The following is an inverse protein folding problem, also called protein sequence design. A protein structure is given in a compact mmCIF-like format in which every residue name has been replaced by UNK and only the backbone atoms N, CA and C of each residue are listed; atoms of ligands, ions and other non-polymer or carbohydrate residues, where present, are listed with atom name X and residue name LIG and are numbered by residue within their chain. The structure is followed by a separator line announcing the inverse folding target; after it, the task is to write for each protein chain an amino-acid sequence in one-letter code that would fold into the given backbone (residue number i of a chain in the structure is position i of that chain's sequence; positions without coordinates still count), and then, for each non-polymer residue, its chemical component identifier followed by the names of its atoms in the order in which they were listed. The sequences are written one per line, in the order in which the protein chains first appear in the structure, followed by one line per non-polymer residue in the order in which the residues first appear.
data_IF_046741871411
#
_entry.id   IF_046741871411
#
_cell.length_a   1.000
_cell.length_b   1.000
_cell.length_c   1.000
_cell.angle_alpha   90.00
_cell.angle_beta   90.00
_cell.angle_gamma   90.00
#
_symmetry.space_group_name_H-M   'P 1'
#
loop_
_entity.id
_entity.type
_entity.pdbx_description
1 polymer ?
#
# COMPACT_ATOMS: atom_id res chain seq x y z
N UNK A 1 6.40 1.49 20.21
CA UNK A 1 6.57 2.66 20.23
C UNK A 1 5.65 3.62 20.07
N UNK A 2 4.71 3.72 19.01
CA UNK A 2 3.24 4.46 18.97
C UNK A 2 2.39 4.26 19.82
N UNK A 3 2.36 3.16 20.26
CA UNK A 3 1.21 2.93 21.11
C UNK A 3 1.36 3.41 22.89
N UNK A 4 2.96 3.46 23.33
CA UNK A 4 3.43 3.89 24.27
C UNK A 4 3.33 5.20 23.94
N UNK A 5 3.55 5.87 22.96
CA UNK A 5 3.15 7.89 22.76
C UNK A 5 1.66 8.04 22.81
N UNK A 6 0.83 7.12 22.28
CA UNK A 6 -0.74 7.48 22.57
C UNK A 6 -1.39 7.04 23.68
N UNK A 7 -0.53 6.18 24.08
CA UNK A 7 -1.03 5.82 25.85
C UNK A 7 -0.43 6.77 26.79
N UNK A 8 0.99 7.49 26.53
CA UNK A 8 1.32 8.36 27.44
C UNK A 8 0.90 10.17 27.36
N UNK A 9 -0.18 9.90 26.09
CA UNK A 9 -0.97 11.55 25.72
C UNK A 9 -1.61 11.55 26.54
N UNK A 10 -2.82 10.68 26.31
CA UNK A 10 -4.16 10.20 26.99
C UNK A 10 -3.80 10.24 28.50
N UNK A 11 -2.93 9.48 29.20
CA UNK A 11 -2.41 9.69 30.41
C UNK A 11 -2.35 11.32 30.99
N UNK A 12 -1.43 11.65 30.00
CA UNK A 12 -1.44 12.83 30.62
C UNK A 12 -2.47 14.02 30.36
N UNK A 13 -3.24 13.78 29.15
CA UNK A 13 -4.04 14.96 29.28
C UNK A 13 -5.34 14.60 30.72
N UNK A 14 -5.58 12.99 30.56
CA UNK A 14 -6.26 12.76 32.40
C UNK A 14 -5.80 13.45 33.28
N UNK A 15 -4.40 13.05 33.59
CA UNK A 15 -3.50 14.02 34.73
C UNK A 15 -3.84 15.56 34.77
N UNK A 16 -3.55 16.27 33.34
CA UNK A 16 -3.98 17.29 33.10
C UNK A 16 -4.77 17.62 34.01
N UNK A 17 -6.29 16.99 33.42
CA UNK A 17 -7.89 17.08 33.46
C UNK A 17 -8.31 17.16 35.17
N UNK A 18 -7.27 15.82 35.78
CA UNK A 18 -7.33 15.84 37.29
C UNK A 18 -6.87 16.78 37.85
N UNK A 19 -5.80 17.45 37.27
CA UNK A 19 -5.05 18.67 37.99
C UNK A 19 -5.16 19.38 37.74
N UNK A 20 -6.11 20.25 36.93
CA UNK A 20 -7.33 21.20 36.96
C UNK A 20 -8.25 20.95 37.67
N UNK A 21 -9.09 20.29 38.16
CA UNK A 21 -10.16 19.99 38.73
C UNK A 21 -9.80 20.43 40.39
N UNK A 22 -8.76 19.81 40.71
CA UNK A 22 -8.08 19.79 41.46
C UNK A 22 -7.48 21.22 42.15
N UNK A 23 -6.89 21.56 41.76
CA UNK A 23 -6.61 22.89 41.36
C UNK A 23 -7.22 23.98 41.48
N UNK A 24 -8.54 23.83 40.46
CA UNK A 24 -9.99 24.89 40.56
C UNK A 24 -10.72 24.73 42.04
N UNK A 25 -10.48 23.39 42.86
CA UNK A 25 -10.85 23.34 44.15
C UNK A 25 -10.35 23.84 45.07
N UNK A 26 -9.44 23.72 45.18
CA UNK A 26 -8.02 24.50 46.75
C UNK A 26 -7.67 26.21 45.87
N UNK A 27 -8.10 26.82 45.24
CA UNK A 27 -7.87 27.72 44.89
C UNK A 27 -8.80 29.13 45.73
N UNK A 28 -8.72 29.41 46.70
CA UNK A 28 -9.57 30.90 47.22
C UNK A 28 -10.07 31.42 46.04
N UNK A 29 -9.22 32.02 45.30
CA UNK A 29 -9.78 32.91 44.26
C UNK A 29 -10.54 32.73 43.41
N UNK A 30 -11.02 31.23 43.01
CA UNK A 30 -12.07 30.67 42.44
C UNK A 30 -13.24 30.55 43.00
N UNK A 31 -13.77 30.78 44.20
CA UNK A 31 -14.85 30.96 45.24
C UNK A 31 -15.00 32.01 45.28
N UNK A 32 -14.67 33.12 45.30
CA UNK A 32 -14.62 34.95 44.80
C UNK A 32 -15.54 34.95 43.73
N UNK A 33 -14.97 34.36 42.20
CA UNK A 33 -15.76 34.51 41.04
C UNK A 33 -16.66 33.47 40.63
N UNK A 34 -17.13 32.81 41.31
CA UNK A 34 -18.35 32.03 41.29
C UNK A 34 -19.77 32.69 41.59
N UNK A 35 -19.01 33.34 42.38
CA UNK A 35 -20.22 34.26 42.98
C UNK A 35 -20.72 35.79 42.20
N UNK A 36 -20.20 35.96 41.25
CA UNK A 36 -20.31 37.02 39.78
C UNK A 36 -20.78 36.40 38.69
N UNK A 37 -20.43 35.24 38.64
CA UNK A 37 -21.44 35.12 37.15
C UNK A 37 -22.45 33.76 37.25
N UNK A 38 -23.53 33.99 38.09
CA UNK A 38 -24.88 33.38 37.79
C UNK A 38 -25.76 34.14 36.25
N UNK A 39 -24.82 33.85 35.33
CA UNK A 39 -25.69 34.02 34.12
C UNK A 39 -25.48 32.49 33.38
N UNK A 40 -26.95 32.32 33.00
CA UNK A 40 -27.12 31.17 32.26
C UNK A 40 -26.31 30.33 31.44
N UNK A 41 -25.13 29.67 32.15
CA UNK A 41 -25.03 28.96 31.36
C UNK A 41 -25.31 27.01 30.76
N UNK A 42 -26.58 27.16 29.92
CA UNK A 42 -26.56 26.10 29.91
C UNK A 42 -25.66 25.30 29.15
N UNK A 43 -24.47 24.93 29.79
CA UNK A 43 -23.57 24.51 29.53
C UNK A 43 -23.22 23.25 29.43
N UNK A 44 -22.50 21.83 29.15
CA UNK A 44 -22.50 20.87 29.41
C UNK A 44 -21.26 20.97 30.71
N UNK A 45 -22.06 20.23 31.52
CA UNK A 45 -20.80 19.79 33.09
C UNK A 45 -19.44 19.34 32.64
N UNK A 46 -18.54 19.32 33.26
CA UNK A 46 -17.58 18.94 33.33
C UNK A 46 -17.58 17.44 34.11
N UNK A 47 -18.01 16.68 34.24
CA UNK A 47 -19.07 15.20 34.30
C UNK A 47 -19.50 14.77 32.67
N UNK A 48 -20.41 15.53 31.88
CA UNK A 48 -20.82 15.24 30.53
C UNK A 48 -19.88 15.65 29.89
N UNK A 49 -18.49 16.62 30.09
CA UNK A 49 -17.69 16.69 29.10
C UNK A 49 -17.14 15.30 28.47
N UNK A 50 -16.58 15.31 30.22
CA UNK A 50 -15.84 14.10 30.57
C UNK A 50 -16.67 12.47 29.74
N UNK A 51 -17.72 12.26 30.01
CA UNK A 51 -18.57 11.05 29.48
C UNK A 51 -18.09 11.50 27.26
N UNK A 52 -18.65 12.52 27.09
CA UNK A 52 -18.45 13.06 25.79
C UNK A 52 -16.95 12.63 25.22
N UNK A 53 -16.03 12.74 25.73
CA UNK A 53 -14.40 12.89 25.40
C UNK A 53 -14.10 11.25 25.47
N UNK A 54 -14.84 10.25 26.68
CA UNK A 54 -14.40 9.24 26.06
C UNK A 54 -15.25 8.41 25.15
N UNK A 55 -16.51 8.31 25.41
CA UNK A 55 -17.55 7.99 24.28
C UNK A 55 -16.99 8.88 23.07
N UNK A 56 -16.19 9.37 22.19
CA UNK A 56 -15.29 9.57 21.20
C UNK A 56 -14.22 9.10 21.09
N UNK A 57 -13.60 8.53 21.94
CA UNK A 57 -12.56 7.52 21.96
C UNK A 57 -12.39 6.51 21.25
N UNK A 58 -11.22 6.28 20.00
CA UNK A 58 -11.41 5.38 19.32
C UNK A 58 -11.10 3.83 20.02
N UNK A 59 -10.42 3.76 21.67
CA UNK A 59 -10.72 3.02 22.42
C UNK A 59 -11.65 2.46 23.19
N UNK A 60 -12.12 1.37 23.29
CA UNK A 60 -13.19 0.85 24.30
C UNK A 60 -12.20 0.92 25.84
N UNK A 61 -13.45 1.78 25.94
CA UNK A 61 -13.22 1.58 27.78
C UNK A 61 -14.06 1.22 28.66
N UNK A 62 -13.91 0.27 29.23
CA UNK A 62 -14.79 -0.21 30.88
C UNK A 62 -14.10 -0.43 31.79
N UNK A 63 -15.13 0.04 33.15
CA UNK A 63 -14.59 0.20 34.82
C UNK A 63 -15.53 -1.14 34.95
N UNK A 64 -14.19 -1.90 35.85
CA UNK A 64 -15.33 -3.09 36.43
C UNK A 64 -14.65 -3.03 37.71
N UNK A 65 -16.30 -3.31 38.60
CA UNK A 65 -15.96 -3.51 40.29
C UNK A 65 -14.85 -5.18 40.59
N UNK A 66 -14.68 -5.56 41.71
CA UNK A 66 -14.15 -6.83 42.27
C UNK A 66 -15.60 -8.10 41.83
N UNK A 67 -16.31 -7.92 41.65
CA UNK A 67 -17.44 -8.64 40.96
C UNK A 67 -17.51 -8.62 39.84
N UNK A 68 -16.55 -8.43 39.37
CA UNK A 68 -17.04 -8.60 37.60
C UNK A 68 -18.56 -7.65 36.88
N UNK A 69 -18.85 -6.93 38.12
CA UNK A 69 -20.11 -5.47 37.59
C UNK A 69 -19.50 -4.77 36.65
N UNK A 70 -20.40 -4.39 35.79
CA UNK A 70 -19.27 -3.50 34.60
C UNK A 70 -19.99 -2.31 34.95
N UNK A 71 -19.65 -0.94 36.01
CA UNK A 71 -19.75 0.15 36.37
C UNK A 71 -19.80 1.14 35.09
N UNK A 72 -19.25 1.53 34.05
CA UNK A 72 -19.17 2.08 33.26
C UNK A 72 -18.57 1.43 31.72
N UNK A 73 -18.77 1.42 30.60
CA UNK A 73 -18.65 1.48 29.17
C UNK A 73 -18.92 2.21 28.53
N UNK A 74 -18.03 2.72 27.44
CA UNK A 74 -18.51 3.37 26.05
C UNK A 74 -18.50 2.22 24.90
N UNK A 75 -19.41 2.69 24.59
CA UNK A 75 -20.26 2.06 22.89
C UNK A 75 -19.16 1.34 22.27
N UNK A 76 -17.85 1.83 22.21
CA UNK A 76 -16.48 1.37 21.31
C UNK A 76 -16.06 0.12 21.99
N UNK A 77 -16.11 -0.07 23.42
CA UNK A 77 -16.14 -1.42 24.11
C UNK A 77 -16.94 -2.62 24.10
N UNK A 78 -18.37 -2.04 23.38
CA UNK A 78 -19.26 -3.20 22.57
C UNK A 78 -19.24 -3.49 21.53
N UNK A 79 -18.16 -3.15 20.70
CA UNK A 79 -18.01 -2.76 19.20
C UNK A 79 -16.63 -3.83 19.13
N UNK A 80 -15.59 -3.56 20.26
CA UNK A 80 -14.61 -4.36 20.22
C UNK A 80 -15.28 -5.87 20.76
N UNK A 81 -15.98 -5.94 21.48
CA UNK A 81 -16.26 -7.60 22.34
C UNK A 81 -15.78 -7.08 23.68
N UNK A 82 -15.16 -6.42 24.41
CA UNK A 82 -14.88 -6.10 25.39
C UNK A 82 -15.91 -6.48 26.84
N UNK A 83 -16.77 -6.04 26.33
CA UNK A 83 -18.23 -6.08 27.03
C UNK A 83 -19.58 -7.00 26.31
N UNK A 84 -19.46 -7.96 26.94
CA UNK A 84 -21.11 -8.72 26.30
C UNK A 84 -21.86 -8.67 27.35
N UNK A 85 -23.67 -8.73 27.35
CA UNK A 85 -24.14 -9.08 28.12
C UNK A 85 -23.72 -8.43 29.81
N UNK A 86 -23.36 -7.00 29.45
CA UNK A 86 -22.59 -6.30 30.70
C UNK A 86 -21.81 -7.07 31.91
N UNK A 87 -21.38 -8.18 31.31
CA UNK A 87 -19.71 -8.92 31.75
C UNK A 87 -18.66 -8.61 31.28
N UNK A 88 -17.74 -8.24 31.39
CA UNK A 88 -16.34 -8.27 31.01
C UNK A 88 -16.21 -9.92 30.29
N UNK A 89 -15.26 -9.62 29.00
CA UNK A 89 -14.58 -10.68 28.23
C UNK A 89 -14.02 -11.55 29.38
N UNK A 90 -13.72 -13.13 28.75
CA UNK A 90 -13.42 -13.89 30.09
C UNK A 90 -11.90 -13.60 30.29
N UNK A 91 -11.17 -12.78 29.29
CA UNK A 91 -9.66 -12.96 28.78
C UNK A 91 -9.58 -11.40 29.97
N UNK A 92 -10.18 -9.98 29.23
CA UNK A 92 -10.39 -9.18 30.32
C UNK A 92 -10.59 -9.22 31.32
N UNK A 93 -11.53 -9.96 31.95
CA UNK A 93 -11.59 -10.12 33.40
C UNK A 93 -10.18 -10.67 34.02
N UNK A 94 -9.95 -11.45 33.60
CA UNK A 94 -8.85 -12.23 34.17
C UNK A 94 -7.85 -11.33 34.18
N UNK A 95 -7.10 -10.55 33.30
CA UNK A 95 -6.51 -9.47 33.42
C UNK A 95 -6.88 -8.25 34.18
N UNK A 96 -8.11 -7.78 34.10
CA UNK A 96 -8.83 -6.64 35.50
C UNK A 96 -8.65 -7.42 36.94
N UNK A 97 -8.85 -8.57 36.80
CA UNK A 97 -8.34 -9.47 38.57
C UNK A 97 -6.72 -9.15 39.06
N UNK A 98 -5.98 -9.18 38.22
CA UNK A 98 -4.50 -8.88 38.45
C UNK A 98 -4.23 -7.50 38.48
N UNK A 99 -5.19 -6.48 38.01
CA UNK A 99 -5.10 -5.10 37.86
C UNK A 99 -5.16 -4.65 39.37
N UNK A 100 -6.53 -5.66 39.85
CA UNK A 100 -6.80 -4.97 41.41
C UNK A 100 -5.85 -4.96 42.32
N UNK A 101 -5.10 -6.13 42.00
CA UNK A 101 -3.76 -6.34 42.98
C UNK A 101 -2.92 -5.36 43.19
N UNK A 102 -3.00 -4.41 42.24
CA UNK A 102 -2.23 -3.49 41.25
C UNK A 102 -1.23 -3.75 40.14
N UNK A 103 -1.38 -4.79 39.61
CA UNK A 103 -0.28 -4.88 38.42
C UNK A 103 -1.21 -4.62 37.16
N UNK A 104 -0.48 -3.98 36.70
CA UNK A 104 -0.51 -3.10 34.96
C UNK A 104 -0.42 -4.36 34.54
N UNK A 105 -1.66 -5.22 33.61
CA UNK A 105 -1.83 -6.17 32.37
C UNK A 105 -2.23 -6.31 31.37
N UNK A 106 -1.44 -6.32 29.97
CA UNK A 106 -2.17 -6.62 29.05
C UNK A 106 -2.83 -8.12 27.99
N UNK A 107 -3.19 -8.10 27.26
CA UNK A 107 -3.97 -9.07 27.23
C UNK A 107 -4.56 -8.71 25.32
N UNK A 108 -4.52 -10.06 24.95
CA UNK A 108 -5.03 -9.89 23.45
C UNK A 108 -6.60 -10.70 23.53
N UNK A 109 -7.82 -10.12 22.70
CA UNK A 109 -9.22 -10.87 22.98
C UNK A 109 -8.97 -11.65 21.62
N UNK A 110 -9.55 -12.62 21.51
CA UNK A 110 -9.95 -13.24 20.68
C UNK A 110 -11.13 -13.48 20.02
N UNK A 111 -11.07 -12.91 18.82
CA UNK A 111 -12.20 -13.16 18.00
C UNK A 111 -13.02 -14.86 18.00
N UNK A 112 -14.09 -14.76 19.27
CA UNK A 112 -15.09 -15.60 19.41
C UNK A 112 -15.97 -16.06 17.87
N UNK A 113 -15.62 -17.60 17.40
CA UNK A 113 -16.12 -18.00 16.33
C UNK A 113 -17.70 -17.47 16.32
N UNK A 114 -18.20 -17.63 17.22
CA UNK A 114 -19.87 -17.72 17.78
C UNK A 114 -20.50 -16.48 17.46
N UNK A 115 -20.00 -15.29 17.29
CA UNK A 115 -20.55 -14.09 17.38
C UNK A 115 -20.21 -13.45 15.60
N UNK A 116 -21.45 -13.37 14.86
CA UNK A 116 -21.18 -12.24 13.88
C UNK A 116 -20.43 -11.03 13.69
N UNK A 117 -19.39 -10.93 14.88
CA UNK A 117 -18.15 -10.23 14.78
C UNK A 117 -17.07 -10.26 13.46
N UNK A 118 -16.89 -9.46 13.09
CA UNK A 118 -16.03 -9.16 11.47
C UNK A 118 -14.96 -10.40 11.59
N UNK A 119 -14.81 -11.24 11.10
CA UNK A 119 -13.87 -12.47 11.23
C UNK A 119 -12.65 -11.64 10.51
N UNK A 120 -11.29 -11.52 11.55
CA UNK A 120 -10.06 -10.94 11.60
C UNK A 120 -9.95 -9.74 12.36
N UNK A 121 -10.69 -10.01 13.12
CA UNK A 121 -10.69 -9.00 14.76
C UNK A 121 -9.77 -9.01 15.09
N UNK A 122 -8.53 -8.03 15.17
CA UNK A 122 -7.58 -8.26 16.38
C UNK A 122 -7.13 -7.82 17.35
N UNK A 123 -7.97 -7.19 18.31
CA UNK A 123 -8.07 -6.42 19.97
C UNK A 123 -6.76 -6.64 21.11
N UNK A 124 -6.37 -5.75 21.13
CA UNK A 124 -5.40 -5.56 22.29
C UNK A 124 -5.69 -4.69 23.04
N UNK A 125 -5.63 -5.65 24.54
CA UNK A 125 -6.26 -4.79 25.78
C UNK A 125 -5.06 -4.36 26.90
N UNK A 126 -5.69 -3.70 27.49
CA UNK A 126 -5.28 -3.10 28.49
C UNK A 126 -6.02 -3.25 30.04
N UNK A 127 -5.69 -3.78 31.09
CA UNK A 127 -6.09 -3.64 32.58
C UNK A 127 -5.06 -2.63 33.39
N UNK A 128 -5.70 -1.85 33.89
CA UNK A 128 -4.98 -0.95 35.24
C UNK A 128 -6.04 -0.88 36.40
N UNK A 129 -5.42 -0.64 37.59
CA UNK A 129 -6.29 -0.19 38.94
C UNK A 129 -6.22 0.90 38.59
N UNK A 130 -7.75 1.64 38.82
CA UNK A 130 -8.83 2.82 38.70
C UNK A 130 -7.83 3.98 39.59
N UNK A 131 -7.65 3.51 41.01
CA UNK A 131 -7.48 4.59 41.87
C UNK A 131 -6.19 3.79 43.43
N UNK A 132 -5.29 3.77 43.47
CA UNK A 132 -3.96 3.43 44.58
C UNK A 132 -5.20 3.33 45.88
N UNK A 133 -6.22 4.59 46.00
CA UNK A 133 -6.81 5.11 47.10
C UNK A 133 -8.04 4.02 47.10
N UNK A 134 -8.73 3.49 46.47
CA UNK A 134 -9.69 2.42 46.02
C UNK A 134 -9.60 1.35 44.89
N UNK A 135 -9.27 0.34 45.64
CA UNK A 135 -8.43 -1.11 45.14
C UNK A 135 -9.77 -1.73 44.72
N UNK A 136 -10.78 -1.33 44.47
CA UNK A 136 -12.48 -1.89 44.13
C UNK A 136 -12.70 -2.19 42.67
N UNK A 137 -12.22 -1.08 42.15
CA UNK A 137 -12.26 -0.78 40.40
C UNK A 137 -11.13 -0.92 39.82
N UNK A 138 -11.43 -1.14 38.27
CA UNK A 138 -10.20 -2.06 37.30
C UNK A 138 -10.80 -1.07 36.07
N UNK A 139 -9.47 -0.02 35.51
CA UNK A 139 -10.16 0.48 33.97
C UNK A 139 -9.09 -0.57 33.23
N UNK A 140 -10.18 -1.32 32.13
CA UNK A 140 -9.92 -1.88 30.90
C UNK A 140 -10.52 -1.23 29.98
N UNK A 141 -8.99 -0.83 28.90
CA UNK A 141 -9.05 -0.57 27.69
C UNK A 141 -8.94 -1.59 26.82
N UNK A 142 -8.95 -1.68 25.43
CA UNK A 142 -8.75 -2.37 24.32
C UNK A 142 -8.97 -1.51 23.34
N UNK A 143 -8.18 -1.83 22.27
CA UNK A 143 -8.28 -0.80 20.70
C UNK A 143 -8.13 -2.15 19.65
N UNK A 144 -8.55 -1.47 18.61
CA UNK A 144 -8.39 -2.62 17.36
C UNK A 144 -6.90 -2.47 16.52
N UNK A 145 -6.18 -3.75 16.76
CA UNK A 145 -4.76 -3.73 16.08
C UNK A 145 -5.00 -4.39 14.74
N UNK A 146 -6.52 -4.63 14.31
CA UNK A 146 -6.51 -5.89 13.48
C UNK A 146 -5.62 -5.15 11.90
N UNK A 147 -5.45 -4.09 11.81
CA UNK A 147 -4.55 -3.29 10.85
C UNK A 147 -2.93 -3.67 10.32
N UNK A 148 -2.54 -3.26 11.91
CA UNK A 148 -1.29 -3.68 12.01
C UNK A 148 -1.09 -5.25 12.44
N UNK A 149 -1.89 -6.20 13.20
CA UNK A 149 -1.57 -7.70 12.95
C UNK A 149 -1.68 -8.18 11.39
N UNK A 150 -2.49 -7.49 10.78
CA UNK A 150 -2.18 -8.02 9.15
C UNK A 150 -1.34 -7.36 8.33
N UNK A 151 -0.81 -6.15 8.61
CA UNK A 151 0.30 -5.86 7.92
C UNK A 151 1.30 -6.05 8.19
N UNK A 152 1.93 -6.72 9.76
CA UNK A 152 2.88 -8.08 10.26
C UNK A 152 2.64 -9.32 9.63
N UNK A 153 1.49 -9.84 9.48
CA UNK A 153 1.35 -11.11 8.94
C UNK A 153 1.81 -10.91 7.26
N UNK A 154 1.55 -9.94 6.90
CA UNK A 154 1.68 -9.81 5.79
C UNK A 154 3.76 -9.63 5.22
N UNK A 155 3.97 -9.21 6.16
CA UNK A 155 5.46 -8.45 6.36
C UNK A 155 6.43 -10.15 6.95
N UNK A 156 5.34 -10.80 7.43
CA UNK A 156 5.75 -12.14 7.92
C UNK A 156 6.02 -13.17 6.77
N UNK A 157 5.23 -13.13 6.04
CA UNK A 157 4.91 -14.20 4.84
C UNK A 157 5.95 -13.62 3.46
N UNK A 158 6.11 -12.46 3.72
CA UNK A 158 6.85 -11.80 2.61
C UNK A 158 8.05 -12.21 2.81
N UNK A 159 8.52 -12.27 3.75
CA UNK A 159 10.10 -12.48 4.57
C UNK A 159 10.59 -13.63 3.91
N UNK A 160 8.98 -14.97 4.30
CA UNK A 160 9.06 -16.40 4.37
C UNK A 160 9.24 -16.63 3.35
N UNK A 161 8.36 -16.01 2.20
CA UNK A 161 8.40 -16.13 0.37
C UNK A 161 9.66 -15.55 -0.04
N UNK A 162 10.35 -14.56 0.43
CA UNK A 162 11.54 -14.16 -0.47
C UNK A 162 12.82 -15.33 -0.16
N UNK A 163 12.63 -15.50 0.88
CA UNK A 163 13.30 -16.89 1.27
C UNK A 163 13.54 -18.08 0.74
N UNK A 164 12.37 -17.99 0.25
CA UNK A 164 11.75 -19.42 -0.20
C UNK A 164 12.09 -19.87 -1.62
N UNK A 165 11.95 -18.65 -2.09
CA UNK A 165 12.27 -18.23 -4.05
C UNK A 165 13.35 -17.94 -4.09
N UNK A 166 14.53 -17.23 -3.07
CA UNK A 166 16.07 -17.33 -3.10
C UNK A 166 16.27 -19.13 -3.00
N UNK A 167 15.79 -19.45 -1.97
CA UNK A 167 16.65 -20.90 -1.72
C UNK A 167 17.01 -21.86 -2.90
N UNK A 168 15.57 -22.01 -4.05
CA UNK A 168 15.19 -22.68 -5.27
C UNK A 168 16.49 -22.31 -6.19
N UNK A 169 16.58 -21.34 -6.88
CA UNK A 169 17.67 -20.89 -7.77
C UNK A 169 19.00 -21.16 -7.32
N UNK A 170 19.28 -20.63 -5.67
CA UNK A 170 20.74 -21.19 -5.28
C UNK A 170 20.98 -22.22 -5.31
N UNK A 171 20.36 -23.57 -4.78
CA UNK A 171 20.30 -24.61 -4.61
C UNK A 171 19.91 -25.19 -5.93
N UNK A 172 19.57 -24.82 -7.19
CA UNK A 172 19.45 -25.63 -8.34
C UNK A 172 21.11 -25.22 -8.58
N UNK A 173 21.75 -23.84 -8.31
CA UNK A 173 23.13 -23.77 -9.10
C UNK A 173 23.98 -24.42 -8.33
N UNK A 174 23.52 -24.50 -7.45
CA UNK A 174 24.59 -25.43 -6.51
C UNK A 174 24.94 -26.78 -6.95
N UNK A 175 23.68 -27.57 -7.47
CA UNK A 175 23.52 -28.71 -7.71
C UNK A 175 24.14 -29.06 -9.07
N UNK A 176 24.36 -27.97 -10.00
CA UNK A 176 24.37 -28.01 -11.29
C UNK A 176 25.95 -27.80 -11.68
N UNK A 177 26.74 -26.70 -10.26
CA UNK A 177 28.10 -26.71 -10.13
C UNK A 177 29.05 -27.75 -9.64
N UNK A 178 28.16 -28.40 -9.20
CA UNK A 178 28.72 -29.83 -8.91
C UNK A 178 28.37 -31.04 -10.07
N UNK A 179 27.53 -30.83 -11.11
CA UNK A 179 27.50 -31.85 -12.29
C UNK A 179 28.36 -31.33 -12.70
N UNK A 180 28.78 -30.29 -12.86
CA UNK A 180 30.11 -29.67 -13.94
C UNK A 180 31.32 -30.26 -13.23
N UNK A 181 31.44 -30.19 -12.45
CA UNK A 181 32.72 -30.34 -11.39
C UNK A 181 32.91 -32.41 -12.21
N UNK A 182 31.95 -32.90 -11.74
CA UNK A 182 31.85 -34.23 -12.18
C UNK A 182 31.82 -34.87 -13.79
N UNK A 183 31.71 -33.77 -13.91
CA UNK A 183 31.27 -33.80 -16.10
C UNK A 183 32.96 -33.14 -16.47
N UNK A 184 33.57 -33.03 -15.83
CA UNK A 184 35.41 -32.20 -16.39
C UNK A 184 35.31 -32.65 -17.70
N UNK A 185 35.49 -33.97 -17.92
CA UNK A 185 36.03 -34.42 -19.46
C UNK A 185 35.16 -34.31 -20.66
N UNK A 186 33.81 -33.96 -20.53
CA UNK A 186 32.43 -34.03 -21.38
C UNK A 186 32.01 -32.51 -21.48
N UNK A 187 32.87 -31.60 -22.78
CA UNK A 187 33.48 -30.65 -22.94
C UNK A 187 31.74 -30.20 -23.14
N UNK A 188 31.02 -31.20 -23.46
CA UNK A 188 29.05 -30.47 -24.59
C UNK A 188 28.34 -30.80 -22.79
N UNK A 189 28.32 -31.90 -22.07
CA UNK A 189 27.86 -31.55 -20.69
C UNK A 189 28.32 -30.43 -19.97
N UNK A 190 29.79 -30.02 -19.69
CA UNK A 190 29.87 -28.52 -19.45
C UNK A 190 29.36 -27.75 -19.31
N UNK A 191 29.42 -27.52 -20.85
CA UNK A 191 28.67 -26.54 -22.15
C UNK A 191 27.12 -26.31 -21.63
N UNK A 192 26.49 -27.53 -21.52
CA UNK A 192 25.11 -27.51 -21.23
C UNK A 192 24.64 -26.93 -19.64
N UNK A 193 25.50 -27.40 -18.75
CA UNK A 193 25.40 -27.54 -17.18
C UNK A 193 25.63 -25.72 -16.94
N UNK A 194 26.53 -25.31 -17.78
CA UNK A 194 27.44 -23.90 -17.29
C UNK A 194 25.79 -22.91 -17.92
N UNK A 195 25.73 -22.99 -19.15
CA UNK A 195 24.24 -22.33 -19.77
C UNK A 195 23.68 -22.56 -18.71
N UNK A 196 22.87 -23.45 -17.79
CA UNK A 196 21.77 -23.46 -17.34
C UNK A 196 22.08 -22.74 -15.89
N UNK A 197 23.22 -22.97 -15.09
CA UNK A 197 23.60 -21.72 -14.23
C UNK A 197 23.36 -20.70 -14.68
N UNK A 198 24.06 -20.24 -16.00
CA UNK A 198 23.77 -18.76 -16.23
C UNK A 198 22.23 -18.45 -16.62
N UNK A 199 21.11 -19.55 -16.72
CA UNK A 199 19.67 -18.96 -16.90
C UNK A 199 19.43 -18.89 -15.50
N UNK A 200 19.66 -19.73 -14.10
CA UNK A 200 19.42 -19.48 -13.42
C UNK A 200 20.25 -18.23 -11.81
N UNK A 201 21.49 -17.79 -12.48
CA UNK A 201 21.82 -16.65 -12.26
C UNK A 201 21.31 -15.33 -12.63
N UNK A 202 20.98 -15.09 -13.66
CA UNK A 202 20.41 -14.17 -14.37
C UNK A 202 18.69 -14.08 -13.68
N UNK A 203 18.22 -15.04 -13.52
CA UNK A 203 16.56 -15.13 -12.88
C UNK A 203 16.81 -14.86 -11.32
N UNK A 204 17.90 -15.20 -10.65
CA UNK A 204 18.14 -14.82 -9.13
C UNK A 204 18.53 -13.18 -9.69
N UNK A 205 19.05 -12.29 -10.07
CA UNK A 205 19.00 -11.34 -10.76
C UNK A 205 18.09 -10.59 -10.99
N UNK A 206 17.53 -10.85 -11.72
CA UNK A 206 16.13 -10.09 -12.08
C UNK A 206 15.00 -10.37 -10.67
N UNK A 207 14.96 -11.28 -10.19
CA UNK A 207 14.18 -11.18 -9.32
C UNK A 207 14.40 -10.81 -7.39
N UNK A 208 15.70 -10.61 -7.72
CA UNK A 208 16.39 -9.26 -6.46
C UNK A 208 16.76 -7.75 -7.09
N UNK A 209 16.56 -7.66 -8.63
CA UNK A 209 16.01 -6.23 -8.72
C UNK A 209 14.19 -5.82 -8.69
N UNK A 210 13.48 -7.15 -8.84
CA UNK A 210 12.13 -6.65 -8.29
C UNK A 210 12.00 -6.22 -6.75
N UNK A 211 12.56 -7.63 -6.08
CA UNK A 211 12.24 -7.12 -4.71
C UNK A 211 12.91 -5.59 -4.35
N UNK A 212 13.70 -5.33 -4.49
CA UNK A 212 14.79 -3.66 -4.46
C UNK A 212 13.22 -2.67 -4.83
N UNK A 213 12.79 -3.02 -6.39
CA UNK A 213 11.85 -2.03 -6.74
C UNK A 213 10.24 -1.98 -5.82
N UNK A 214 10.04 -3.22 -5.50
CA UNK A 214 9.07 -3.57 -4.62
C UNK A 214 9.54 -2.64 -3.21
N UNK A 215 10.35 -3.11 -2.50
CA UNK A 215 11.09 -2.46 -1.31
C UNK A 215 11.29 -0.79 -1.64
N UNK A 216 11.42 -0.25 -2.65
CA UNK A 216 11.42 1.42 -2.40
C UNK A 216 9.44 1.85 -2.91
N UNK A 217 8.51 1.04 -3.47
CA UNK A 217 7.48 1.31 -3.55
C UNK A 217 6.27 1.16 -2.60
N UNK A 218 7.15 0.06 -1.23
CA UNK A 218 6.32 0.19 -0.59
C UNK A 218 6.99 1.31 0.85
N UNK A 219 7.45 2.49 0.59
CA UNK A 219 8.08 3.63 1.29
C UNK A 219 7.12 4.76 0.95
N UNK A 220 6.32 4.77 2.49
CA UNK A 220 5.22 6.42 2.23
C UNK A 220 5.71 7.37 1.85
N UNK A 221 6.64 7.57 0.69
CA UNK A 221 7.63 8.38 0.13
C UNK A 221 6.85 9.28 -0.42
N UNK A 222 6.41 10.41 -1.10
CA UNK A 222 5.85 10.98 -2.28
C UNK A 222 6.30 9.93 -3.76
N UNK A 223 5.71 10.10 -4.27
CA UNK A 223 6.26 9.48 -5.84
C UNK A 223 7.88 10.47 -6.09
N UNK A 224 8.67 10.33 -6.36
CA UNK A 224 10.09 11.09 -6.57
C UNK A 224 10.15 11.45 -7.79
N UNK A 225 9.25 11.47 -8.59
CA UNK A 225 9.56 12.78 -9.94
C UNK A 225 8.18 12.81 -10.54
N UNK A 226 7.49 13.23 -9.74
CA UNK A 226 6.08 13.10 -10.11
C UNK A 226 5.50 14.86 -11.48
N UNK A 227 5.72 14.32 -12.93
CA UNK A 227 6.04 15.47 -14.34
C UNK A 227 4.94 14.99 -14.98
N UNK A 228 4.60 15.32 -16.10
CA UNK A 228 3.51 14.61 -16.98
C UNK A 228 4.40 14.04 -18.02
N UNK A 229 3.65 12.95 -18.37
CA UNK A 229 4.33 12.24 -18.46
C UNK A 229 3.68 11.76 -19.98
N UNK A 230 3.90 11.82 -20.64
CA UNK A 230 3.34 11.42 -22.15
C UNK A 230 3.17 9.59 -22.59
N UNK A 231 1.78 9.20 -22.40
CA UNK A 231 1.57 7.70 -22.38
C UNK A 231 2.03 7.19 -23.58
N UNK A 232 2.17 7.56 -24.25
CA UNK A 232 2.60 7.15 -25.58
C UNK A 232 4.32 7.23 -25.56
N UNK A 233 5.20 7.36 -24.92
CA UNK A 233 6.29 7.02 -24.81
C UNK A 233 6.82 6.22 -23.92
N UNK A 234 6.09 6.12 -22.85
CA UNK A 234 5.93 5.09 -21.89
C UNK A 234 5.21 3.42 -22.42
N UNK A 235 4.46 4.07 -23.47
CA UNK A 235 4.34 2.10 -24.49
C UNK A 235 5.17 1.88 -25.15
N UNK A 236 5.97 2.79 -26.17
CA UNK A 236 7.50 2.78 -26.59
C UNK A 236 8.56 2.32 -26.23
N UNK A 237 8.76 2.59 -24.73
CA UNK A 237 9.70 2.35 -24.05
C UNK A 237 9.06 1.06 -23.56
N UNK A 238 8.08 0.43 -22.92
CA UNK A 238 7.99 -0.69 -22.50
C UNK A 238 8.07 -1.74 -23.59
N UNK A 239 7.25 -1.35 -24.79
CA UNK A 239 7.85 -2.48 -26.13
C UNK A 239 8.91 -2.53 -26.01
N UNK A 240 10.07 -1.70 -26.14
CA UNK A 240 11.47 -1.60 -26.68
C UNK A 240 12.14 -2.41 -25.63
N UNK A 241 11.78 -2.58 -24.32
CA UNK A 241 12.54 -3.42 -22.88
C UNK A 241 12.25 -5.29 -23.29
N UNK A 242 11.10 -5.23 -24.09
CA UNK A 242 11.10 -6.66 -24.27
C UNK A 242 11.21 -7.08 -26.01
N UNK A 243 11.23 -6.27 -26.89
CA UNK A 243 11.48 -6.52 -27.53
C UNK A 243 12.22 -8.43 -28.37
N UNK A 244 13.49 -8.06 -28.08
CA UNK A 244 13.97 -9.15 -27.78
C UNK A 244 13.44 -10.59 -27.51
N UNK A 245 12.81 -10.57 -26.31
CA UNK A 245 11.91 -11.46 -25.75
C UNK A 245 10.81 -11.58 -26.88
N UNK A 246 9.88 -10.87 -26.99
CA UNK A 246 8.93 -11.14 -28.24
C UNK A 246 9.54 -11.79 -29.59
N UNK A 247 10.14 -10.99 -30.10
CA UNK A 247 10.82 -11.52 -31.47
C UNK A 247 11.40 -13.41 -30.78
N UNK A 248 12.04 -13.71 -30.16
CA UNK A 248 12.52 -14.89 -29.75
C UNK A 248 11.10 -16.16 -29.61
N UNK A 249 9.78 -15.67 -29.22
CA UNK A 249 8.67 -15.91 -29.12
C UNK A 249 7.82 -16.37 -30.32
N UNK A 250 8.41 -14.88 -31.23
CA UNK A 250 7.35 -15.23 -32.39
C UNK A 250 6.64 -13.97 -31.91
N UNK A 251 6.09 -13.61 -31.17
CA UNK A 251 5.00 -12.83 -30.68
C UNK A 251 4.71 -11.54 -31.02
N UNK A 252 3.78 -11.06 -31.82
CA UNK A 252 3.73 -9.79 -32.25
C UNK A 252 2.83 -8.90 -31.41
N UNK A 253 3.93 -7.75 -30.84
CA UNK A 253 3.61 -6.93 -29.70
C UNK A 253 2.89 -5.89 -30.86
N UNK A 254 2.02 -5.64 -30.96
CA UNK A 254 0.82 -4.03 -31.51
C UNK A 254 0.22 -3.30 -30.66
N UNK A 255 0.32 -2.07 -31.44
CA UNK A 255 -0.03 -1.34 -30.51
C UNK A 255 -1.06 -0.09 -31.21
N UNK A 256 -2.05 0.34 -30.55
CA UNK A 256 -2.86 1.54 -31.40
C UNK A 256 -2.06 2.39 -31.78
N UNK A 257 -2.66 3.39 -32.68
CA UNK A 257 -1.91 4.73 -33.13
C UNK A 257 -1.39 5.87 -31.93
N UNK A 258 -0.86 6.56 -31.98
CA UNK A 258 -0.37 7.55 -30.91
C UNK A 258 -1.60 8.50 -30.26
N UNK A 259 -1.72 8.66 -29.61
CA UNK A 259 -2.94 9.13 -28.56
C UNK A 259 -2.84 10.35 -27.98
N UNK A 260 -1.60 10.80 -27.96
CA UNK A 260 -1.33 12.11 -27.76
C UNK A 260 -1.82 12.53 -25.63
N UNK A 261 -2.07 11.19 -25.24
CA UNK A 261 -2.26 11.15 -23.91
C UNK A 261 -1.64 11.43 -22.80
N UNK A 262 -1.63 11.99 -21.58
CA UNK A 262 -0.84 12.57 -21.00
C UNK A 262 -1.54 12.26 -19.13
N UNK A 263 -0.21 11.81 -18.55
CA UNK A 263 -0.72 11.32 -16.79
C UNK A 263 0.22 12.57 -16.46
N UNK A 264 0.00 12.69 -14.84
CA UNK A 264 0.86 13.00 -13.87
C UNK A 264 1.29 12.35 -13.43
N UNK A 265 2.89 12.01 -13.05
CA UNK A 265 3.26 11.03 -12.38
C UNK A 265 4.54 10.59 -12.70
N UNK A 266 5.52 9.27 -12.22
CA UNK A 266 6.65 9.19 -12.43
C UNK A 266 6.90 8.16 -13.65
N UNK A 267 7.38 8.48 -14.91
CA UNK A 267 7.65 8.08 -16.10
C UNK A 267 8.20 6.60 -15.73
N UNK A 268 9.48 6.57 -15.02
CA UNK A 268 10.19 5.09 -14.68
C UNK A 268 9.29 4.03 -14.53
N UNK A 269 8.78 4.66 -13.34
CA UNK A 269 7.52 4.05 -12.66
C UNK A 269 6.50 3.33 -13.59
N UNK A 270 6.22 4.01 -14.36
CA UNK A 270 4.92 3.69 -15.04
C UNK A 270 5.57 3.12 -16.58
N UNK A 271 6.94 3.08 -17.00
CA UNK A 271 7.53 2.51 -17.70
C UNK A 271 7.46 1.03 -17.16
N UNK A 272 8.29 0.78 -16.09
CA UNK A 272 8.27 -0.49 -15.37
C UNK A 272 6.75 -0.85 -15.28
N UNK A 273 5.61 -0.63 -14.48
CA UNK A 273 4.38 -1.37 -14.13
C UNK A 273 4.15 -1.52 -16.18
N UNK A 274 4.12 -0.91 -16.92
CA UNK A 274 3.75 -1.52 -18.34
C UNK A 274 5.08 -2.06 -18.54
N UNK A 275 6.28 -2.49 -18.28
CA UNK A 275 7.15 -3.67 -18.78
C UNK A 275 6.79 -4.92 -18.01
N UNK A 276 6.20 -4.64 -16.91
CA UNK A 276 5.75 -6.15 -16.67
C UNK A 276 4.41 -6.65 -16.92
N UNK A 277 3.49 -6.00 -17.21
CA UNK A 277 2.39 -6.16 -17.97
C UNK A 277 2.42 -6.88 -19.40
N UNK A 278 3.99 -6.12 -20.46
CA UNK A 278 4.06 -6.70 -21.64
C UNK A 278 4.58 -7.87 -21.20
N UNK A 279 5.59 -8.27 -20.27
CA UNK A 279 6.76 -9.03 -19.57
C UNK A 279 5.51 -10.60 -20.16
N UNK A 280 4.67 -9.97 -19.11
CA UNK A 280 3.20 -11.05 -18.42
C UNK A 280 2.73 -11.61 -19.73
N UNK A 281 2.13 -10.95 -20.62
CA UNK A 281 1.49 -10.95 -21.68
C UNK A 281 2.14 -12.14 -22.51
N UNK A 282 3.98 -11.89 -22.79
CA UNK A 282 4.64 -12.50 -23.52
C UNK A 282 4.75 -13.84 -23.09
N UNK A 283 4.79 -14.18 -21.71
CA UNK A 283 5.55 -15.10 -20.59
C UNK A 283 4.25 -16.12 -20.72
N UNK A 284 2.96 -15.53 -20.95
CA UNK A 284 1.27 -16.66 -20.92
C UNK A 284 1.07 -16.78 -22.52
N UNK A 285 1.60 -16.46 -23.28
CA UNK A 285 1.03 -16.15 -24.60
C UNK A 285 1.53 -17.39 -25.42
N UNK A 286 0.74 -18.41 -25.60
CA UNK A 286 1.09 -19.56 -27.41
C UNK A 286 2.77 -18.19 -27.99
N UNK A 287 3.08 -19.62 -28.55
CA UNK A 287 3.83 -19.06 -29.85
C UNK A 287 3.28 -18.34 -31.00
N UNK A 288 3.60 -17.13 -31.55
CA UNK A 288 3.05 -16.16 -32.72
C UNK A 288 1.80 -15.83 -32.17
N UNK A 289 0.68 -15.83 -30.81
CA UNK A 289 -0.17 -14.99 -31.19
C UNK A 289 0.17 -13.62 -30.82
N UNK A 290 -0.99 -12.49 -30.84
CA UNK A 290 -0.25 -11.55 -30.90
C UNK A 290 -0.57 -10.88 -29.34
N UNK A 291 0.17 -10.21 -29.24
CA UNK A 291 -0.30 -9.11 -27.79
C UNK A 291 -0.40 -7.56 -28.04
N UNK A 292 -1.59 -6.94 -27.59
CA UNK A 292 -2.13 -5.64 -27.83
C UNK A 292 -2.41 -4.67 -26.77
N UNK A 293 -1.78 -3.97 -26.91
CA UNK A 293 -1.76 -2.51 -26.53
C UNK A 293 -2.58 -1.19 -26.80
N UNK A 294 -3.55 -1.27 -25.89
CA UNK A 294 -4.47 0.22 -26.13
C UNK A 294 -4.27 1.11 -25.41
N UNK A 295 -4.64 2.37 -25.63
CA UNK A 295 -4.77 3.91 -24.86
C UNK A 295 -6.16 4.44 -24.97
N UNK A 296 -6.61 4.66 -23.73
CA UNK A 296 -7.83 5.57 -24.04
C UNK A 296 -8.14 6.45 -22.95
N UNK A 297 -8.84 7.29 -22.82
CA UNK A 297 -9.15 8.80 -22.24
C UNK A 297 -10.50 7.82 -21.87
N UNK A 298 -10.82 7.56 -19.92
CA UNK A 298 -12.62 7.35 -19.75
C UNK A 298 -12.15 8.29 -18.52
N UNK A 299 -13.43 8.55 -18.94
CA UNK A 299 -13.69 10.34 -17.56
C UNK A 299 -12.24 11.29 -17.59
N UNK A 300 -11.86 11.26 -16.23
CA UNK A 300 -10.99 12.24 -15.37
C UNK A 300 -9.34 10.83 -15.46
N UNK A 301 -9.48 9.31 -16.51
CA UNK A 301 -8.50 8.72 -16.24
C UNK A 301 -7.94 8.37 -17.77
N UNK A 302 -6.90 7.99 -17.82
CA UNK A 302 -5.90 7.42 -18.84
C UNK A 302 -6.00 5.82 -18.33
N UNK A 303 -6.69 5.27 -19.46
CA UNK A 303 -6.43 3.48 -19.59
C UNK A 303 -5.53 2.99 -20.28
N UNK A 304 -4.70 2.31 -19.95
CA UNK A 304 -3.47 1.54 -20.78
C UNK A 304 -4.18 0.26 -20.34
N UNK A 305 -4.40 -0.26 -21.53
CA UNK A 305 -4.96 -1.91 -21.78
C UNK A 305 -4.00 -2.45 -22.32
N UNK A 306 -3.48 -3.94 -21.74
CA UNK A 306 -2.82 -4.84 -22.35
C UNK A 306 -3.36 -6.31 -22.33
N UNK A 307 -3.59 -6.65 -23.73
CA UNK A 307 -4.29 -7.76 -23.90
C UNK A 307 -3.53 -8.75 -24.52
N UNK A 308 -3.80 -9.96 -24.08
CA UNK A 308 -3.09 -11.31 -24.30
C UNK A 308 -4.25 -12.26 -25.10
N UNK A 309 -3.54 -13.31 -25.20
CA UNK A 309 -4.11 -14.84 -25.81
C UNK A 309 -3.40 -15.83 -25.12
N UNK A 310 -3.34 -15.71 -24.34
CA UNK A 310 -2.75 -17.03 -23.39
C UNK A 310 -3.80 -17.76 -23.14
N UNK A 311 -3.27 -18.40 -22.02
CA UNK A 311 -3.98 -19.55 -20.90
C UNK A 311 -5.39 -18.87 -20.08
N UNK A 312 -5.60 -17.55 -19.87
CA UNK A 312 -6.20 -16.83 -19.00
C UNK A 312 -5.97 -17.20 -17.40
N UNK A 313 -6.87 -16.80 -16.59
CA UNK A 313 -7.18 -16.73 -15.35
C UNK A 313 -8.52 -17.11 -14.71
N UNK A 314 -8.49 -17.98 -13.77
CA UNK A 314 -9.77 -18.38 -13.66
C UNK A 314 -10.69 -17.10 -12.20
N UNK A 315 -11.85 -17.55 -12.37
CA UNK A 315 -12.52 -16.49 -11.35
C UNK A 315 -11.81 -16.06 -10.63
N UNK A 316 -12.01 -17.28 -9.80
CA UNK A 316 -11.56 -17.20 -7.95
C UNK A 316 -9.58 -16.88 -7.89
N UNK A 317 -9.29 -16.95 -8.83
CA UNK A 317 -7.88 -16.04 -8.99
C UNK A 317 -7.34 -14.53 -9.55
N UNK A 318 -8.53 -14.02 -10.16
CA UNK A 318 -8.21 -12.85 -10.53
C UNK A 318 -8.24 -11.90 -9.67
N UNK A 319 -8.71 -11.94 -8.52
CA UNK A 319 -7.93 -10.60 -7.20
C UNK A 319 -6.94 -10.83 -6.85
N UNK A 320 -6.18 -12.41 -6.65
CA UNK A 320 -4.89 -12.43 -6.47
C UNK A 320 -3.71 -12.65 -6.63
N UNK A 321 -4.10 -12.67 -8.14
CA UNK A 321 -2.73 -12.45 -8.65
C UNK A 321 -1.82 -11.36 -9.07
N UNK A 322 -2.81 -10.17 -7.86
CA UNK A 322 -2.38 -9.06 -7.77
C UNK A 322 -1.04 -8.97 -6.07
N UNK A 323 -1.19 -10.42 -5.63
CA UNK A 323 -0.72 -10.84 -4.77
C UNK A 323 0.90 -11.14 -4.71
N UNK A 324 1.64 -10.12 -4.11
CA UNK A 324 3.22 -11.06 -3.75
C UNK A 324 3.29 -12.09 -3.73
N UNK A 325 4.21 -12.72 -4.76
CA UNK A 325 4.21 -14.66 -4.80
C UNK A 325 3.12 -15.28 -5.76
N UNK A 326 2.05 -15.08 -6.30
CA UNK A 326 1.25 -15.61 -6.25
C UNK A 326 1.53 -15.97 -7.28
N UNK A 327 1.20 -17.31 -7.55
CA UNK A 327 1.46 -18.14 -8.99
C UNK A 327 0.32 -18.89 -9.01
N UNK A 328 -1.00 -19.11 -9.97
CA UNK A 328 -1.41 -19.99 -10.15
C UNK A 328 -1.81 -21.24 -10.23
N UNK A 329 -0.92 -21.39 -11.33
CA UNK A 329 -0.44 -22.89 -11.06
C UNK A 329 1.38 -23.37 -11.11
N UNK A 330 1.39 -23.79 -9.95
CA UNK A 330 3.11 -23.94 -9.55
C UNK A 330 3.98 -24.78 -10.41
N UNK A 331 3.14 -25.94 -11.04
CA UNK A 331 4.46 -26.61 -11.83
C UNK A 331 4.33 -26.00 -13.38
N UNK A 332 3.71 -25.33 -14.07
CA UNK A 332 3.92 -24.46 -15.40
C UNK A 332 4.35 -22.94 -15.18
N UNK A 333 4.28 -22.41 -14.20
CA UNK A 333 5.04 -21.21 -14.10
C UNK A 333 6.78 -21.26 -13.36
N UNK A 334 7.05 -22.49 -13.00
CA UNK A 334 8.52 -22.75 -13.26
C UNK A 334 9.19 -22.82 -14.40
N UNK A 335 8.00 -23.20 -15.25
CA UNK A 335 8.89 -23.04 -16.64
C UNK A 335 8.80 -21.98 -17.52
N UNK A 336 8.12 -20.83 -17.32
CA UNK A 336 7.59 -19.25 -17.40
C UNK A 336 9.18 -18.66 -16.40
N UNK A 337 9.43 -19.26 -15.54
CA UNK A 337 10.51 -18.04 -15.06
C UNK A 337 10.25 -16.87 -13.87
N UNK A 338 8.60 -16.87 -14.16
CA UNK A 338 8.13 -15.70 -13.20
C UNK A 338 8.53 -15.33 -11.58
N UNK A 339 8.80 -14.01 -10.74
CA UNK A 339 8.85 -14.27 -9.78
C UNK A 339 7.85 -14.43 -9.15
N UNK A 340 6.48 -13.80 -9.55
CA UNK A 340 5.20 -13.77 -8.76
C UNK A 340 5.26 -12.23 -8.46
N UNK A 341 6.09 -11.35 -8.52
CA UNK A 341 6.34 -10.04 -8.14
C UNK A 341 5.68 -9.21 -8.95
N UNK A 342 5.97 -9.06 -10.19
CA UNK A 342 5.49 -8.45 -11.49
C UNK A 342 4.08 -7.74 -11.03
N UNK A 343 3.31 -8.18 -11.34
CA UNK A 343 1.92 -7.86 -10.76
C UNK A 343 1.71 -7.03 -9.97
N UNK A 344 1.78 -7.37 -8.99
CA UNK A 344 2.22 -6.97 -7.35
C UNK A 344 2.85 -5.67 -7.25
N UNK A 345 3.82 -5.31 -8.36
CA UNK A 345 4.62 -4.00 -8.67
C UNK A 345 3.79 -3.24 -9.40
N UNK A 346 3.02 -3.58 -10.44
CA UNK A 346 1.92 -3.17 -11.04
C UNK A 346 0.95 -2.36 -10.35
N UNK A 347 0.34 -3.14 -9.15
CA UNK A 347 -0.77 -2.52 -8.02
C UNK A 347 0.42 -1.55 -7.38
N UNK A 348 1.54 -1.79 -7.28
CA UNK A 348 1.88 -0.97 -6.37
C UNK A 348 2.33 0.98 -7.09
N UNK A 349 2.63 0.67 -8.05
CA UNK A 349 2.72 1.66 -9.11
C UNK A 349 1.54 2.20 -8.91
N UNK A 350 0.83 1.60 -9.89
CA UNK A 350 -0.85 2.28 -9.51
C UNK A 350 -1.65 2.87 -8.89
N UNK A 351 -1.62 2.32 -7.50
CA UNK A 351 -1.31 2.96 -6.36
C UNK A 351 -0.94 4.26 -5.88
N UNK A 352 0.32 4.25 -5.92
CA UNK A 352 1.07 5.28 -5.64
C UNK A 352 0.74 7.09 -6.62
N UNK A 353 0.38 6.29 -8.31
CA UNK A 353 -0.51 7.22 -8.39
C UNK A 353 -1.82 8.09 -8.71
N UNK A 354 -1.89 7.84 -7.73
CA UNK A 354 -4.10 7.46 -7.20
C UNK A 354 -4.62 6.72 -8.11
N UNK A 355 -3.90 6.00 -9.29
CA UNK A 355 -5.01 4.81 -10.10
C UNK A 355 -4.80 3.39 -9.59
N UNK A 356 -5.77 2.98 -10.74
CA UNK A 356 -5.88 1.25 -10.24
C UNK A 356 -5.51 0.59 -11.41
N UNK A 357 -5.26 -0.96 -11.02
CA UNK A 357 -4.81 -1.97 -12.53
C UNK A 357 -6.36 -2.77 -11.63
N UNK A 358 -6.97 -3.55 -12.90
CA UNK A 358 -7.83 -4.52 -13.62
C UNK A 358 -7.35 -5.51 -14.20
N UNK A 359 -7.93 -6.24 -13.93
CA UNK A 359 -8.08 -7.59 -15.19
C UNK A 359 -8.82 -8.16 -15.50
N UNK A 360 -9.61 -8.36 -16.38
CA UNK A 360 -10.49 -9.05 -17.09
C UNK A 360 -10.02 -10.75 -18.06
N UNK A 361 -10.46 -11.91 -17.56
CA UNK A 361 -9.98 -12.93 -18.27
C UNK A 361 -10.52 -14.25 -17.91
N UNK A 362 -10.15 -15.13 -19.11
CA UNK A 362 -11.08 -15.79 -19.43
C UNK A 362 -10.38 -17.35 -19.59
N UNK A 363 -10.32 -18.05 -18.71
CA UNK A 363 -9.25 -19.47 -19.61
C UNK A 363 -9.51 -20.07 -20.52
N UNK A 364 -8.80 -20.44 -20.94
CA UNK A 364 -8.33 -20.73 -22.55
C UNK A 364 -8.58 -19.59 -23.61
N UNK A 365 -8.69 -18.46 -22.95
CA UNK A 365 -8.86 -17.28 -24.27
C UNK A 365 -8.23 -15.92 -24.25
N UNK A 366 -7.39 -16.05 -22.85
CA UNK A 366 -6.39 -14.79 -22.59
C UNK A 366 -6.94 -13.83 -21.31
N UNK A 367 -6.27 -12.76 -21.41
CA UNK A 367 -6.27 -11.84 -20.48
C UNK A 367 -6.41 -10.39 -20.66
N UNK A 368 -6.98 -9.30 -20.81
CA UNK A 368 -6.75 -8.11 -20.56
C UNK A 368 -6.88 -7.39 -18.88
N UNK A 369 -5.14 -6.54 -18.94
CA UNK A 369 -4.69 -6.17 -17.44
C UNK A 369 -4.83 -4.42 -18.24
N UNK A 370 -6.03 -3.85 -17.34
CA UNK A 370 -6.03 -1.99 -17.27
C UNK A 370 -5.71 -1.31 -16.37
N UNK A 371 -4.65 -0.93 -16.71
CA UNK A 371 -3.73 0.26 -15.80
C UNK A 371 -4.72 1.65 -16.00
N UNK A 372 -5.22 1.84 -14.81
CA UNK A 372 -6.45 3.27 -15.10
C UNK A 372 -5.36 4.86 -14.13
N UNK A 373 -4.92 5.07 -14.77
CA UNK A 373 -4.26 6.45 -14.07
C UNK A 373 -5.06 8.07 -14.22
N UNK A 374 -5.27 8.99 -12.90
CA UNK A 374 -5.60 10.04 -13.65
C UNK A 374 -5.22 10.59 -14.58
N UNK A 375 -5.92 11.32 -15.50
CA UNK A 375 -5.27 12.49 -16.67
C UNK A 375 -4.69 13.47 -16.24
N UNK A 376 -3.44 13.83 -16.73
CA UNK A 376 -2.81 15.40 -16.24
C UNK A 376 -3.88 16.28 -17.04
N UNK A 377 -4.18 17.48 -16.14
CA UNK A 377 -5.08 18.62 -16.38
C UNK A 377 -4.20 19.56 -17.39
N UNK A 378 -5.43 18.99 -18.35
CA UNK A 378 -4.67 20.16 -19.48
C UNK A 378 -4.08 21.45 -19.19
N UNK A 379 -2.42 21.92 -19.41
CA UNK A 379 -1.93 22.94 -18.70
C UNK A 379 -2.57 23.81 -19.94
N UNK A 380 -2.76 25.36 -19.46
CA UNK A 380 -3.04 26.50 -20.31
C UNK A 380 -1.88 27.18 -20.75
N UNK A 381 -0.99 25.98 -21.77
CA UNK A 381 -0.23 26.67 -22.57
C UNK A 381 -0.61 26.70 -23.73
N UNK A 382 -1.17 27.76 -24.09
CA UNK A 382 -0.78 28.21 -25.67
C UNK A 382 -1.85 29.61 -26.26
N UNK A 383 -2.38 30.59 -25.34
CA UNK A 383 -2.99 31.71 -26.31
C UNK A 383 -1.93 33.24 -26.08
N UNK A 384 -0.73 32.48 -25.72
CA UNK A 384 0.10 34.06 -25.87
C UNK A 384 1.22 34.47 -26.86
N UNK A 385 1.58 33.19 -27.32
CA UNK A 385 2.51 33.59 -28.51
C UNK A 385 1.83 33.18 -30.11
N UNK A 386 0.94 34.03 -30.62
CA UNK A 386 0.51 33.86 -31.53
C UNK A 386 -0.04 35.62 -32.01
N UNK A 387 0.09 35.92 -30.60
CA UNK A 387 -0.30 37.78 -31.41
C UNK A 387 0.66 38.69 -31.47
N UNK A 388 1.83 37.90 -30.84
CA UNK A 388 3.32 39.24 -31.49
C UNK A 388 3.77 39.60 -32.67
N UNK A 389 3.56 38.82 -33.81
CA UNK A 389 4.55 38.44 -34.96
C UNK A 389 3.70 39.32 -36.20
N UNK A 390 2.26 39.90 -36.11
CA UNK A 390 2.02 40.59 -36.61
C UNK A 390 2.07 42.71 -36.38
N UNK A 391 3.25 43.05 -36.05
CA UNK A 391 2.61 44.09 -35.79
C UNK A 391 4.51 45.12 -35.92
N UNK A 392 5.12 45.03 -36.67
CA UNK A 392 6.59 45.61 -37.27
C UNK A 392 6.43 45.54 -38.52
N UNK A 393 5.65 46.54 -39.18
CA UNK A 393 6.14 47.54 -40.29
C UNK A 393 7.64 48.36 -40.63
N UNK A 394 8.37 47.73 -41.01
CA UNK A 394 9.73 47.80 -41.68
C UNK A 394 10.07 49.25 -42.58
N UNK A 395 9.47 50.64 -42.16
CA UNK A 395 10.07 51.13 -43.23
C UNK A 395 11.08 51.32 -43.38
N UNK A 396 11.94 51.31 -44.49
CA UNK A 396 13.50 51.58 -45.30
C UNK A 396 13.61 52.90 -44.72
N UNK A 397 15.08 53.08 -44.05
CA UNK A 397 15.26 54.78 -43.80
C UNK A 397 16.28 54.62 -45.56
N UNK A 398 15.84 55.89 -45.32
CA UNK A 398 16.89 56.56 -46.70
C UNK A 398 18.11 57.21 -46.59
N UNK A 399 19.35 56.68 -46.11
CA UNK A 399 20.42 57.43 -45.44
C UNK A 399 21.60 56.80 -45.64
N UNK A 400 21.80 55.64 -46.53
CA UNK A 400 23.02 55.08 -47.24
C UNK A 400 23.17 55.15 -48.56
N UNK A 401 22.85 55.97 -49.12
CA UNK A 401 23.67 56.14 -50.32
C UNK A 401 24.63 56.96 -51.01
N UNK A 402 25.17 57.60 -50.17
CA UNK A 402 26.43 59.00 -50.58
C UNK A 402 27.46 58.56 -49.78
N UNK A 403 27.81 57.00 -50.02
CA UNK A 403 30.01 57.13 -49.32
C UNK A 403 30.25 55.61 -50.30
N UNK A 404 29.88 55.33 -51.58
CA UNK A 404 30.88 54.18 -52.63
C UNK A 404 30.70 55.33 -53.85
N UNK A 405 31.52 56.52 -53.76
CA UNK A 405 31.34 57.08 -54.88
C UNK A 405 32.95 58.00 -54.80
N UNK A 406 33.90 57.54 -54.23
CA UNK A 406 35.09 58.35 -54.50
C UNK A 406 36.08 57.23 -53.80
N UNK A 407 36.86 56.23 -54.20
CA UNK A 407 37.76 55.59 -54.47
C UNK A 407 38.05 54.51 -55.08
#
# INVERSE_FOLDING_TARGET
MFSALLLAGVLSVLALAAGVAVGARLSPRAMQRRQRVSTEWTGITVGQMLECIVALMPVGAAVVDVHRDVVYLNDRAKELGLVRDRQLDDQAWEAAQQALTGVDVEFDLQPSKRTGARSGLSVHGQARLLSEEDRRFAVVFAHDQSDYARMEATRRDFVANVSHELKTPVGAMALLAEALLASADDSETVRRFAEKVLVEANRLGDMVAELIELSRLQGAEPLPNVVDVDVDKVVSEAISRHKVAADNTKIAVRTDAPSGLRVLGDETLLTTALANLVSNAIAYSPPGSPVSISRRRRGENVEIAVTDRGIGIALEDQERVFERFFRGDKARSRATGGSGLGLAIVKHVAANHNGTIGVWSKPGTGSTFTLSIPAAKPSPRGEGESEQAQGRDVRPDRSQREEELSR
#
